data_IF_139328134962
#
_entry.id   IF_139328134962
#
_cell.length_a   1.000
_cell.length_b   1.000
_cell.length_c   1.000
_cell.angle_alpha   90.00
_cell.angle_beta   90.00
_cell.angle_gamma   90.00
#
_symmetry.space_group_name_H-M   'P 1'
#
loop_
_entity.id
_entity.type
_entity.pdbx_description
1 polymer ?
#
# COMPACT_ATOMS: atom_id res chain seq x y z
N UNK A 1 11.15 60.96 -24.39
CA UNK A 1 12.96 60.59 -24.19
C UNK A 1 13.24 59.11 -23.90
N UNK A 2 13.07 58.37 -24.99
CA UNK A 2 13.09 57.16 -25.26
C UNK A 2 14.68 56.50 -25.00
N UNK A 3 14.86 55.63 -23.84
CA UNK A 3 16.07 55.08 -23.95
C UNK A 3 16.08 53.84 -24.43
N UNK A 4 16.94 53.33 -25.58
CA UNK A 4 17.39 51.95 -26.19
C UNK A 4 18.31 51.51 -25.33
N UNK A 5 17.96 50.01 -24.95
CA UNK A 5 18.72 49.49 -24.12
C UNK A 5 19.24 47.58 -25.23
N UNK A 6 20.28 48.02 -25.72
CA UNK A 6 20.97 47.12 -26.56
C UNK A 6 20.82 45.92 -26.58
N UNK A 7 20.72 45.01 -27.73
CA UNK A 7 20.08 43.79 -28.49
C UNK A 7 21.65 43.28 -28.34
N UNK A 8 22.03 42.02 -27.28
CA UNK A 8 23.07 41.46 -27.50
C UNK A 8 23.00 40.31 -28.75
N UNK A 9 23.80 39.72 -29.30
CA UNK A 9 23.64 39.01 -30.48
C UNK A 9 24.94 38.12 -30.14
N UNK A 10 24.17 36.81 -29.77
CA UNK A 10 24.83 35.97 -29.19
C UNK A 10 25.27 34.90 -31.17
N UNK A 11 26.20 34.85 -31.42
CA UNK A 11 26.25 34.29 -32.22
C UNK A 11 26.07 32.51 -32.12
N UNK A 12 25.52 31.27 -32.51
CA UNK A 12 25.98 30.12 -31.89
C UNK A 12 26.10 29.52 -33.13
N UNK A 13 27.31 28.85 -32.88
CA UNK A 13 27.82 27.98 -34.22
C UNK A 13 27.09 27.02 -34.33
N UNK A 14 26.84 25.90 -35.25
CA UNK A 14 25.75 24.91 -35.72
C UNK A 14 27.04 23.68 -35.20
N UNK A 15 25.95 22.59 -34.57
CA UNK A 15 26.57 21.51 -34.07
C UNK A 15 26.64 20.72 -35.12
N UNK A 16 27.79 19.76 -35.37
CA UNK A 16 27.99 18.70 -36.51
C UNK A 16 26.87 17.40 -36.34
N UNK A 17 26.10 17.16 -37.22
CA UNK A 17 25.36 16.21 -37.51
C UNK A 17 25.69 14.65 -36.67
N UNK A 18 24.88 13.71 -36.14
CA UNK A 18 25.33 12.40 -35.82
C UNK A 18 25.66 11.98 -37.26
N UNK A 19 26.50 10.97 -37.22
CA UNK A 19 26.89 9.92 -38.39
C UNK A 19 25.87 8.69 -38.25
N UNK A 20 25.59 7.83 -39.59
CA UNK A 20 24.46 6.92 -39.87
C UNK A 20 25.16 5.49 -38.85
N UNK A 21 24.58 5.11 -37.95
CA UNK A 21 24.89 4.19 -37.26
C UNK A 21 24.27 3.00 -38.41
N UNK A 22 25.33 1.52 -39.21
CA UNK A 22 25.03 0.92 -39.48
C UNK A 22 24.10 -0.06 -38.87
N UNK A 23 23.15 -0.40 -39.79
CA UNK A 23 22.21 -1.34 -39.16
C UNK A 23 22.66 -2.68 -39.83
N UNK A 24 22.92 -3.69 -39.82
CA UNK A 24 22.98 -4.91 -40.15
C UNK A 24 23.62 -6.30 -39.05
N UNK A 25 22.54 -6.52 -38.16
CA UNK A 25 22.97 -7.70 -37.34
C UNK A 25 21.30 -8.29 -37.73
N UNK A 26 21.87 -9.52 -37.83
CA UNK A 26 20.73 -10.58 -38.23
C UNK A 26 19.14 -11.00 -37.01
N UNK A 27 18.18 -11.47 -37.39
CA UNK A 27 17.02 -11.47 -36.30
C UNK A 27 17.62 -12.89 -35.54
N UNK A 28 18.33 -12.18 -34.70
CA UNK A 28 17.96 -13.53 -32.93
C UNK A 28 17.04 -13.47 -32.22
N UNK A 29 15.67 -14.75 -32.71
CA UNK A 29 14.73 -14.57 -32.13
C UNK A 29 15.11 -14.87 -30.59
N UNK A 30 15.66 -13.86 -29.64
CA UNK A 30 15.18 -14.26 -28.15
C UNK A 30 13.43 -14.19 -27.67
N UNK A 31 13.02 -15.56 -27.70
CA UNK A 31 12.04 -15.90 -26.97
C UNK A 31 12.35 -15.28 -25.79
N UNK A 32 11.36 -14.42 -25.82
CA UNK A 32 11.03 -13.70 -24.07
C UNK A 32 10.28 -14.65 -23.48
N UNK A 33 10.94 -15.67 -22.40
CA UNK A 33 9.98 -16.40 -21.65
C UNK A 33 9.90 -15.44 -20.51
N UNK A 34 8.01 -15.40 -20.32
CA UNK A 34 8.13 -14.78 -19.05
C UNK A 34 8.72 -15.51 -17.73
N UNK A 35 9.72 -14.30 -17.26
CA UNK A 35 10.12 -14.58 -15.90
C UNK A 35 8.99 -15.06 -15.44
N UNK A 36 8.96 -15.73 -14.56
CA UNK A 36 8.24 -16.73 -13.85
C UNK A 36 7.34 -15.43 -12.89
N UNK A 37 6.23 -15.48 -12.64
CA UNK A 37 5.48 -14.36 -11.45
C UNK A 37 6.28 -15.16 -10.39
N UNK A 38 7.23 -14.70 -9.48
CA UNK A 38 7.55 -15.28 -8.28
C UNK A 38 5.84 -15.12 -7.48
N UNK A 39 5.35 -16.37 -7.96
CA UNK A 39 3.62 -16.94 -7.34
C UNK A 39 4.86 -16.72 -5.82
N UNK A 40 4.23 -15.82 -5.41
CA UNK A 40 3.47 -15.50 -3.79
C UNK A 40 3.83 -16.87 -2.64
N UNK A 41 4.74 -16.26 -1.62
CA UNK A 41 5.21 -17.43 -0.71
C UNK A 41 3.10 -17.89 -0.69
N UNK A 42 3.37 -19.20 -0.61
CA UNK A 42 1.74 -19.88 0.32
C UNK A 42 2.77 -20.10 1.53
N UNK A 43 1.78 -19.07 2.24
CA UNK A 43 1.19 -18.75 3.30
C UNK A 43 1.20 -20.06 3.82
N UNK A 44 1.50 -20.99 5.00
CA UNK A 44 1.18 -21.67 5.51
C UNK A 44 -0.18 -21.76 6.40
N UNK A 45 -1.32 -22.25 5.43
CA UNK A 45 -2.77 -22.39 5.88
C UNK A 45 -2.71 -22.54 7.24
N UNK A 46 -3.04 -21.33 7.42
CA UNK A 46 -3.12 -21.17 9.33
C UNK A 46 -4.19 -22.12 9.80
N UNK A 47 -3.98 -22.72 10.73
CA UNK A 47 -4.62 -23.98 11.42
C UNK A 47 -6.63 -23.88 11.51
N UNK A 48 -6.94 -24.21 11.01
CA UNK A 48 -8.50 -24.52 10.74
C UNK A 48 -9.01 -23.56 11.57
N UNK A 49 -8.87 -23.91 13.33
CA UNK A 49 -8.91 -22.63 14.19
C UNK A 49 -8.77 -21.20 14.20
N UNK A 50 -7.59 -20.76 13.34
CA UNK A 50 -7.39 -19.39 13.07
C UNK A 50 -8.16 -18.51 12.10
N UNK A 51 -8.92 -19.75 10.83
CA UNK A 51 -9.58 -19.14 10.17
C UNK A 51 -11.22 -19.12 10.37
N UNK A 52 -11.50 -19.83 11.42
CA UNK A 52 -12.73 -19.76 12.07
C UNK A 52 -12.44 -18.09 12.97
N UNK A 53 -11.76 -17.85 14.14
CA UNK A 53 -11.26 -16.67 14.63
C UNK A 53 -11.40 -15.55 13.28
N UNK A 54 -10.47 -15.39 12.67
CA UNK A 54 -10.79 -14.45 11.83
C UNK A 54 -12.11 -14.01 10.74
N UNK A 55 -12.74 -14.90 10.49
CA UNK A 55 -14.16 -14.75 10.66
C UNK A 55 -14.81 -14.18 11.35
N UNK A 56 -14.68 -14.94 13.30
CA UNK A 56 -15.33 -14.20 14.31
C UNK A 56 -14.79 -12.31 14.24
N UNK A 57 -13.07 -12.40 14.35
CA UNK A 57 -12.96 -11.10 13.51
C UNK A 57 -13.86 -9.83 12.96
N UNK A 58 -13.81 -10.34 11.72
CA UNK A 58 -14.35 -9.71 10.95
C UNK A 58 -16.13 -9.59 11.60
N UNK A 59 -16.59 -9.91 11.74
CA UNK A 59 -17.80 -10.50 12.27
C UNK A 59 -17.98 -9.00 13.54
N UNK A 60 -17.07 -9.30 13.99
CA UNK A 60 -16.71 -7.96 15.14
C UNK A 60 -16.44 -6.57 15.26
N UNK A 61 -15.60 -6.77 13.81
CA UNK A 61 -15.68 -5.07 13.37
C UNK A 61 -16.96 -5.01 12.35
N UNK A 62 -17.51 -5.33 11.53
CA UNK A 62 -18.71 -5.43 11.18
C UNK A 62 -19.89 -4.43 12.45
N UNK A 63 -19.78 -5.51 13.07
CA UNK A 63 -20.77 -4.70 14.49
C UNK A 63 -20.19 -3.67 15.25
N UNK A 64 -19.51 -3.46 15.16
CA UNK A 64 -18.87 -2.07 15.83
C UNK A 64 -18.11 -2.48 17.56
N UNK A 65 -18.30 -3.99 17.27
CA UNK A 65 -17.83 -4.51 18.67
C UNK A 65 -16.33 -4.23 19.20
N UNK A 66 -15.76 -3.31 19.27
CA UNK A 66 -14.69 -2.74 19.42
C UNK A 66 -13.88 -3.44 20.78
N UNK A 67 -14.14 -3.70 22.41
CA UNK A 67 -13.91 -4.69 22.91
C UNK A 67 -13.80 -5.96 22.51
N UNK A 68 -14.66 -6.69 22.06
CA UNK A 68 -14.18 -8.28 21.31
C UNK A 68 -13.11 -8.05 19.96
N UNK A 69 -13.03 -6.88 19.28
CA UNK A 69 -12.31 -6.76 18.14
C UNK A 69 -10.59 -6.80 19.20
N UNK A 70 -10.45 -6.05 20.45
CA UNK A 70 -9.58 -5.63 21.03
C UNK A 70 -8.53 -7.36 21.97
N UNK A 71 -10.06 -7.55 22.36
CA UNK A 71 -10.27 -9.38 23.27
C UNK A 71 -9.38 -10.65 22.08
N UNK A 72 -9.63 -10.19 20.33
CA UNK A 72 -9.42 -11.33 20.21
C UNK A 72 -8.24 -10.62 19.79
N UNK A 73 -7.39 -9.71 19.18
CA UNK A 73 -6.17 -9.44 18.85
C UNK A 73 -5.42 -9.66 20.01
N UNK A 74 -5.56 -9.35 21.10
CA UNK A 74 -4.71 -9.33 22.34
C UNK A 74 -4.44 -11.09 22.58
N UNK A 75 -5.38 -11.68 22.40
CA UNK A 75 -5.58 -13.46 22.33
C UNK A 75 -4.36 -13.65 21.12
N UNK A 76 -4.54 -13.27 20.05
CA UNK A 76 -4.56 -14.20 19.03
C UNK A 76 -3.84 -12.94 18.17
N UNK A 77 -2.71 -12.49 18.15
CA UNK A 77 -1.76 -11.58 17.43
C UNK A 77 -1.70 -11.43 16.26
N UNK A 78 -1.77 -12.85 15.57
CA UNK A 78 -1.67 -13.50 14.09
C UNK A 78 -2.90 -13.03 13.15
N UNK A 79 -4.25 -12.67 14.22
CA UNK A 79 -5.19 -11.76 13.33
C UNK A 79 -4.96 -10.64 12.62
N UNK A 80 -4.03 -9.85 12.92
CA UNK A 80 -3.61 -8.68 12.23
C UNK A 80 -3.07 -9.07 10.76
N UNK A 81 -2.95 -9.93 10.52
CA UNK A 81 -2.07 -10.40 9.42
C UNK A 81 -3.73 -11.52 8.28
N UNK A 82 -4.60 -11.62 9.39
CA UNK A 82 -5.65 -12.47 8.66
C UNK A 82 -6.31 -11.50 7.62
N UNK A 83 -6.67 -12.41 6.55
CA UNK A 83 -6.67 -11.31 5.22
C UNK A 83 -8.35 -12.20 4.35
N UNK A 84 -8.55 -10.87 4.74
CA UNK A 84 -10.75 -11.43 4.43
C UNK A 84 -10.42 -12.40 2.70
N UNK A 85 -11.30 -13.06 2.36
CA UNK A 85 -10.67 -13.93 1.28
C UNK A 85 -11.29 -13.52 0.48
N UNK A 86 -12.69 -12.71 0.64
CA UNK A 86 -13.52 -11.85 -0.67
C UNK A 86 -13.19 -10.90 -0.73
N UNK A 87 -12.57 -9.98 -0.54
CA UNK A 87 -12.25 -8.20 -0.24
C UNK A 87 -10.44 -8.15 -0.30
N UNK A 88 -9.89 -9.13 0.39
CA UNK A 88 -8.41 -8.94 0.44
C UNK A 88 -7.91 -7.97 1.40
N UNK A 89 -9.09 -7.80 2.13
CA UNK A 89 -8.30 -6.36 3.37
C UNK A 89 -8.04 -7.37 4.73
N UNK A 90 -7.07 -6.60 4.81
CA UNK A 90 -6.65 -7.32 6.34
C UNK A 90 -7.51 -6.08 7.16
N UNK A 91 -7.37 -6.51 8.69
CA UNK A 91 -8.18 -5.99 9.82
C UNK A 91 -8.22 -4.44 9.96
N UNK A 92 -7.21 -3.60 9.50
CA UNK A 92 -6.58 -2.11 9.52
C UNK A 92 -7.47 -1.55 8.49
N UNK A 93 -7.98 -2.47 7.28
CA UNK A 93 -8.97 -1.88 6.19
C UNK A 93 -10.21 -1.35 6.74
N UNK A 94 -10.77 -2.66 7.22
CA UNK A 94 -11.99 -2.27 8.01
C UNK A 94 -11.73 -1.46 9.17
N UNK A 95 -11.17 -1.63 10.22
CA UNK A 95 -11.12 -0.76 11.53
C UNK A 95 -10.91 0.70 10.67
N UNK A 96 -10.30 1.29 9.58
CA UNK A 96 -10.13 2.11 9.27
C UNK A 96 -10.81 3.10 8.39
N UNK A 97 -12.44 2.05 8.17
CA UNK A 97 -13.37 3.06 7.55
C UNK A 97 -14.35 2.91 8.50
N UNK A 98 -13.99 2.70 9.63
CA UNK A 98 -15.11 2.89 10.82
C UNK A 98 -14.85 3.76 11.99
N UNK A 99 -15.97 5.24 11.68
CA UNK A 99 -15.48 5.97 12.47
C UNK A 99 -15.79 5.94 13.72
N UNK A 100 -16.37 5.31 13.88
CA UNK A 100 -16.67 4.82 15.82
C UNK A 100 -15.39 3.59 16.80
N UNK A 101 -14.76 3.42 15.08
CA UNK A 101 -13.16 2.50 15.76
C UNK A 101 -12.20 3.45 17.56
N UNK A 102 -11.94 2.62 18.06
CA UNK A 102 -10.84 3.47 18.87
C UNK A 102 -9.21 3.58 18.47
N UNK A 103 -8.98 5.36 18.51
CA UNK A 103 -7.64 4.99 17.96
C UNK A 103 -6.34 3.88 18.39
N UNK A 104 -6.61 3.80 19.67
CA UNK A 104 -5.54 2.65 20.60
C UNK A 104 -5.79 1.39 19.67
N UNK A 105 -6.98 1.10 18.90
CA UNK A 105 -7.38 0.23 17.82
C UNK A 105 -6.35 -0.08 17.02
N UNK A 106 -6.76 0.99 16.25
CA UNK A 106 -5.78 1.40 15.10
C UNK A 106 -4.19 1.04 15.56
N UNK A 107 -3.59 2.10 16.46
CA UNK A 107 -2.26 2.12 16.73
C UNK A 107 -2.13 0.23 17.23
N UNK A 108 -2.91 -0.10 18.00
CA UNK A 108 -2.52 -1.77 18.24
C UNK A 108 -2.51 -2.48 17.24
N UNK A 109 -3.24 -2.77 16.12
CA UNK A 109 -3.57 -3.30 14.84
C UNK A 109 -1.76 -2.66 14.05
N UNK A 110 -1.54 -1.85 14.00
CA UNK A 110 -0.13 -1.22 13.18
C UNK A 110 0.73 -1.98 14.06
N UNK A 111 0.89 -1.69 15.35
CA UNK A 111 2.23 -2.29 16.17
C UNK A 111 2.32 -4.12 16.20
N UNK A 112 0.83 -4.42 15.86
CA UNK A 112 0.88 -6.37 15.33
C UNK A 112 1.51 -6.64 14.52
N UNK A 113 1.09 -5.97 13.36
CA UNK A 113 1.31 -5.61 11.90
C UNK A 113 1.58 -4.78 10.87
N UNK A 114 3.02 -4.24 11.22
CA UNK A 114 3.17 -2.69 10.30
C UNK A 114 3.10 -2.96 8.93
N UNK A 115 2.88 -4.16 8.09
CA UNK A 115 3.54 -4.41 6.95
C UNK A 115 2.11 -3.82 6.27
N UNK A 116 0.48 -4.23 7.03
CA UNK A 116 -0.61 -3.69 6.67
C UNK A 116 -0.84 -2.60 5.78
N UNK A 117 0.21 -1.58 6.51
CA UNK A 117 0.27 0.21 6.15
C UNK A 117 0.49 -0.24 4.30
N UNK A 118 0.86 -0.79 3.68
CA UNK A 118 1.08 -1.02 2.63
C UNK A 118 0.73 -2.34 1.53
N UNK A 119 -0.38 -3.06 2.73
CA UNK A 119 -1.40 -4.13 2.31
C UNK A 119 -2.07 -3.66 1.13
N UNK A 120 -2.03 -4.13 -0.41
CA UNK A 120 -3.37 -3.66 -1.08
C UNK A 120 -4.55 -4.71 -1.09
N UNK A 121 -5.77 -4.54 -1.08
CA UNK A 121 -6.62 -4.75 -0.79
C UNK A 121 -6.88 -5.68 -2.74
N UNK A 122 -8.09 -6.46 -2.96
CA UNK A 122 -8.08 -6.80 -4.12
C UNK A 122 -8.88 -5.33 -5.62
N UNK A 123 -9.11 -4.22 -4.47
CA UNK A 123 -9.28 -2.98 -5.32
C UNK A 123 -7.92 -2.00 -5.31
N UNK A 124 -7.06 -2.92 -5.25
CA UNK A 124 -5.49 -2.18 -5.19
C UNK A 124 -5.35 -1.00 -4.10
N UNK A 125 -6.71 -0.85 -3.28
CA UNK A 125 -6.77 0.28 -2.01
C UNK A 125 -5.85 -0.37 -0.92
N UNK A 126 -4.92 1.09 -0.36
CA UNK A 126 -4.10 0.89 0.96
C UNK A 126 -5.52 1.06 2.42
N UNK A 127 -5.17 1.21 3.47
CA UNK A 127 -5.97 1.19 4.61
C UNK A 127 -6.44 2.87 4.74
N UNK A 128 -5.18 3.57 4.19
CA UNK A 128 -5.18 5.42 4.13
C UNK A 128 -6.27 5.46 2.99
N UNK A 129 -6.86 4.50 1.95
CA UNK A 129 -7.67 4.72 0.85
C UNK A 129 -9.00 4.87 1.76
N UNK A 130 -9.11 3.71 2.44
CA UNK A 130 -9.98 3.46 3.49
C UNK A 130 -10.50 4.84 4.35
N UNK A 131 -9.30 4.34 5.40
CA UNK A 131 -9.73 6.08 6.05
C UNK A 131 -10.14 7.09 5.50
N UNK A 132 -9.50 7.27 4.31
CA UNK A 132 -9.89 8.81 3.48
C UNK A 132 -11.20 8.58 3.11
N UNK A 133 -12.14 7.68 2.03
CA UNK A 133 -13.42 7.41 1.44
C UNK A 133 -14.29 7.68 2.70
N UNK A 134 -14.03 7.20 4.00
CA UNK A 134 -15.27 6.98 5.11
C UNK A 134 -14.98 8.19 6.02
N UNK A 135 -14.49 9.30 5.73
CA UNK A 135 -14.02 11.04 6.55
C UNK A 135 -13.33 10.18 7.98
N UNK A 136 -12.57 8.76 8.08
CA UNK A 136 -11.96 8.71 9.16
C UNK A 136 -10.77 9.28 9.67
N UNK A 137 -10.69 10.47 9.93
CA UNK A 137 -9.92 11.87 10.41
C UNK A 137 -8.86 10.87 11.50
N UNK A 138 -9.16 10.55 12.14
CA UNK A 138 -8.30 10.01 13.25
C UNK A 138 -7.26 8.72 13.03
N UNK A 139 -8.51 7.41 12.10
CA UNK A 139 -7.21 6.89 11.40
C UNK A 139 -6.30 7.39 10.20
N UNK A 140 -6.68 8.19 9.58
CA UNK A 140 -6.23 8.78 8.62
C UNK A 140 -4.73 9.57 9.33
N UNK A 141 -4.90 10.30 10.23
CA UNK A 141 -4.08 10.64 10.80
C UNK A 141 -2.27 10.25 11.71
N UNK A 142 -3.16 8.81 12.13
CA UNK A 142 -2.32 7.55 12.94
C UNK A 142 -1.62 6.87 11.91
N UNK A 143 -2.54 6.83 10.93
CA UNK A 143 -2.13 5.62 9.16
C UNK A 143 -0.92 6.93 8.64
N UNK A 144 -1.52 7.90 8.37
CA UNK A 144 0.06 8.86 8.01
C UNK A 144 1.53 9.22 8.56
N UNK A 145 0.80 9.21 10.28
CA UNK A 145 2.57 9.46 10.72
C UNK A 145 3.33 8.38 10.94
N UNK A 146 2.31 6.84 11.50
CA UNK A 146 3.42 5.30 10.84
C UNK A 146 4.02 5.54 9.32
N UNK A 147 3.61 6.15 8.12
CA UNK A 147 3.87 5.81 6.92
C UNK A 147 5.06 6.84 6.84
N UNK A 148 4.99 7.99 7.48
CA UNK A 148 6.04 8.71 7.37
C UNK A 148 7.05 8.58 8.11
N UNK A 149 7.19 7.92 9.40
CA UNK A 149 7.77 7.32 10.16
C UNK A 149 8.68 6.04 9.38
N UNK A 150 7.53 5.09 8.93
CA UNK A 150 8.93 3.65 8.04
C UNK A 150 9.26 4.30 7.26
N UNK A 151 9.36 5.51 6.56
CA UNK A 151 10.07 6.11 5.71
C UNK A 151 11.35 6.93 5.40
N UNK A 152 11.28 7.02 6.96
CA UNK A 152 12.76 7.90 7.41
C UNK A 152 13.70 6.77 8.51
N UNK A 153 13.44 5.40 8.04
CA UNK A 153 14.42 4.40 8.85
C UNK A 153 14.79 3.70 7.70
#
# INVERSE_FOLDING_TARGET
AAAAAAAATASILPSPAPTPVDRSLPPETRAITPVGMEETQIALPFSEEIVDLAQELYAQISEENWAMVESLLDKTPELAEAVEEATGELPLHMISRQSSAWTLLVDMTLVLYPKALIHRDKMGAMPIHHASAHDNLAALEIIYAAYKEGIND
#
